data_IF_162094497041
#
_entry.id   IF_162094497041
#
_cell.length_a   1.000
_cell.length_b   1.000
_cell.length_c   1.000
_cell.angle_alpha   90.00
_cell.angle_beta   90.00
_cell.angle_gamma   90.00
#
_symmetry.space_group_name_H-M   'P 1'
#
loop_
_entity.id
_entity.type
_entity.pdbx_description
1 polymer ?
#
# COMPACT_ATOMS: atom_id res chain seq x y z
N UNK A 1 28.62 68.93 -13.66
CA UNK A 1 28.41 67.78 -14.63
C UNK A 1 27.93 66.58 -13.78
N UNK A 2 26.91 66.24 -14.10
CA UNK A 2 26.05 64.88 -13.30
C UNK A 2 26.77 64.01 -12.39
N UNK A 3 25.98 64.02 -11.38
CA UNK A 3 25.07 62.84 -10.90
C UNK A 3 25.49 61.65 -10.28
N UNK A 4 26.04 61.22 -9.09
CA UNK A 4 25.13 59.80 -9.04
C UNK A 4 25.22 59.85 -7.17
N UNK A 5 23.60 59.65 -6.69
CA UNK A 5 23.38 59.74 -5.52
C UNK A 5 23.65 57.46 -5.14
N UNK A 6 24.39 57.53 -4.86
CA UNK A 6 23.67 56.06 -4.09
C UNK A 6 23.91 55.72 -2.74
N UNK A 7 22.91 55.87 -1.76
CA UNK A 7 22.84 55.27 -0.53
C UNK A 7 23.37 53.61 -0.43
N UNK A 8 23.48 52.93 0.41
CA UNK A 8 23.52 51.19 0.28
C UNK A 8 23.47 51.05 1.84
N UNK A 9 22.77 51.09 2.72
CA UNK A 9 22.45 50.35 4.11
C UNK A 9 21.98 48.66 3.83
N UNK A 10 22.07 47.98 5.21
CA UNK A 10 21.90 46.49 4.94
C UNK A 10 22.70 45.76 4.05
N UNK A 11 23.31 44.73 5.02
CA UNK A 11 22.63 43.61 5.66
C UNK A 11 23.40 42.69 6.11
N UNK A 12 23.65 42.29 7.56
CA UNK A 12 24.82 41.25 7.80
C UNK A 12 23.72 40.01 7.19
N UNK A 13 24.93 38.95 6.89
CA UNK A 13 24.60 37.70 6.07
C UNK A 13 24.67 37.18 6.97
N UNK A 14 23.55 36.55 7.44
CA UNK A 14 23.36 35.00 7.98
C UNK A 14 23.03 34.13 6.80
N UNK A 15 23.93 33.22 6.81
CA UNK A 15 23.77 32.10 6.36
C UNK A 15 22.11 31.07 6.61
N UNK A 16 21.22 31.40 5.60
CA UNK A 16 19.89 30.45 5.68
C UNK A 16 20.55 29.71 4.40
N UNK A 17 20.48 28.48 5.47
CA UNK A 17 20.38 27.55 4.46
C UNK A 17 18.73 26.92 3.71
N UNK A 18 18.91 27.59 2.60
CA UNK A 18 17.51 27.57 1.78
C UNK A 18 17.81 26.02 1.36
N UNK A 19 16.89 25.08 1.66
CA UNK A 19 16.68 23.77 1.23
C UNK A 19 16.07 22.86 1.91
N UNK A 20 14.81 23.56 2.66
CA UNK A 20 13.87 22.74 3.21
C UNK A 20 12.88 22.67 1.86
N UNK A 21 12.96 21.10 1.33
CA UNK A 21 12.02 21.01 0.63
C UNK A 21 10.92 20.75 1.49
N UNK A 22 9.87 21.74 1.54
CA UNK A 22 9.03 21.50 1.19
C UNK A 22 7.98 20.80 0.56
N UNK A 23 7.86 19.49 1.28
CA UNK A 23 7.26 18.27 0.64
C UNK A 23 5.27 18.96 0.19
N UNK A 24 5.16 19.70 -0.56
CA UNK A 24 3.59 20.25 -0.20
C UNK A 24 2.74 19.05 0.32
N UNK A 25 1.56 19.55 1.02
CA UNK A 25 0.62 18.76 1.55
C UNK A 25 0.25 17.85 0.10
N UNK A 26 0.36 16.83 -0.21
CA UNK A 26 0.33 15.64 -1.21
C UNK A 26 -0.84 14.93 -0.73
N UNK A 27 -1.98 15.55 -0.70
CA UNK A 27 -3.21 15.02 -0.98
C UNK A 27 -3.58 14.13 -1.59
N UNK A 28 -3.88 13.12 -1.54
CA UNK A 28 -4.32 11.97 -2.76
C UNK A 28 -5.51 12.21 -2.68
N UNK A 29 -6.07 10.95 -3.88
CA UNK A 29 -7.55 11.92 -4.06
C UNK A 29 -8.33 10.64 -5.02
N UNK A 30 -9.21 9.97 -4.68
CA UNK A 30 -10.02 8.76 -5.50
C UNK A 30 -9.35 8.94 -7.51
N UNK A 31 -9.53 9.99 -8.01
CA UNK A 31 -9.53 10.42 -8.85
C UNK A 31 -8.45 10.01 -9.55
N UNK A 32 -7.25 10.40 -8.49
CA UNK A 32 -5.73 10.05 -9.08
C UNK A 32 -5.50 8.86 -9.18
N UNK A 33 -6.05 7.75 -7.96
CA UNK A 33 -5.68 6.74 -7.44
C UNK A 33 -3.80 6.39 -6.12
N UNK A 34 -3.78 5.97 -5.61
CA UNK A 34 -2.35 5.50 -4.82
C UNK A 34 -1.53 5.31 -5.77
N UNK A 35 -0.31 6.08 -5.81
CA UNK A 35 0.92 5.26 -6.30
C UNK A 35 1.40 4.71 -5.48
N UNK A 36 2.08 2.93 -5.82
CA UNK A 36 2.52 1.65 -5.98
C UNK A 36 3.78 2.22 -4.80
N UNK A 37 4.20 3.34 -5.30
CA UNK A 37 5.54 3.48 -4.23
C UNK A 37 4.54 4.34 -2.64
N UNK A 38 3.42 4.89 -2.32
CA UNK A 38 2.73 4.80 -1.09
C UNK A 38 2.68 3.67 -0.57
N UNK A 39 1.90 2.70 -1.39
CA UNK A 39 1.84 1.42 -0.91
C UNK A 39 2.03 0.95 0.53
N UNK A 40 3.55 0.36 0.57
CA UNK A 40 4.02 -0.35 1.81
C UNK A 40 3.87 0.79 2.91
N UNK A 41 4.09 2.50 2.63
CA UNK A 41 3.27 2.89 3.78
C UNK A 41 2.11 2.74 4.76
N UNK A 42 1.28 2.44 3.80
CA UNK A 42 -0.28 2.65 3.68
C UNK A 42 -0.42 1.03 4.64
N UNK A 43 0.50 0.29 4.63
CA UNK A 43 0.56 -1.13 4.90
C UNK A 43 0.93 -1.00 6.48
N UNK A 44 1.61 -0.26 6.64
CA UNK A 44 2.99 -0.17 7.57
C UNK A 44 1.56 0.29 8.99
N UNK A 45 0.99 1.35 8.78
CA UNK A 45 -0.23 2.03 9.22
C UNK A 45 -1.45 1.28 9.42
N UNK A 46 -1.82 0.15 8.63
CA UNK A 46 -2.58 -1.47 9.16
C UNK A 46 -1.93 -2.14 9.69
N UNK A 47 -0.35 -2.27 9.74
CA UNK A 47 0.39 -3.36 10.34
C UNK A 47 0.38 -2.93 11.96
N UNK A 48 0.15 -1.64 12.43
CA UNK A 48 0.33 -0.65 13.71
C UNK A 48 -1.00 -0.17 14.34
N UNK A 49 -1.78 -0.26 13.90
CA UNK A 49 -2.89 0.02 14.43
C UNK A 49 -3.66 -1.48 14.85
N UNK A 50 -4.50 -0.55 16.29
CA UNK A 50 -4.91 -1.37 17.36
C UNK A 50 -6.62 -1.92 17.26
N UNK A 51 -7.09 -2.68 17.58
CA UNK A 51 -8.19 -3.37 18.04
C UNK A 51 -8.95 -4.02 16.57
N UNK A 52 -10.22 -3.50 16.38
CA UNK A 52 -11.33 -3.71 15.32
C UNK A 52 -10.78 -2.38 14.19
N UNK A 53 -10.32 -2.81 13.16
CA UNK A 53 -9.85 -1.47 12.21
C UNK A 53 -10.99 -1.48 10.82
N UNK A 54 -11.83 -0.56 10.33
CA UNK A 54 -12.57 -0.69 9.64
C UNK A 54 -12.36 0.00 8.39
N UNK A 55 -11.31 0.85 9.01
CA UNK A 55 -10.92 1.89 8.36
C UNK A 55 -9.42 2.36 7.94
N UNK A 56 -8.59 2.98 7.47
CA UNK A 56 -7.39 3.80 7.56
C UNK A 56 -7.05 5.29 6.98
N UNK A 57 -6.54 6.14 7.30
CA UNK A 57 -6.92 7.60 7.13
C UNK A 57 -5.15 7.60 6.29
N UNK A 58 -5.03 7.77 5.28
CA UNK A 58 -3.53 7.98 4.83
C UNK A 58 -3.90 9.24 3.36
N UNK A 59 -2.97 10.34 3.86
CA UNK A 59 -2.98 11.35 3.13
C UNK A 59 -4.17 12.10 2.68
N UNK A 60 -5.15 12.34 3.67
CA UNK A 60 -6.67 12.63 3.52
C UNK A 60 -7.59 11.74 2.56
N UNK A 61 -7.09 10.53 2.13
CA UNK A 61 -8.37 9.01 1.50
C UNK A 61 -8.47 8.12 3.39
N UNK A 62 -9.28 7.98 3.26
CA UNK A 62 -9.95 7.16 4.02
C UNK A 62 -10.30 5.83 3.56
N UNK A 63 -9.34 5.25 3.74
CA UNK A 63 -9.06 3.72 2.80
C UNK A 63 -10.13 2.50 4.01
N UNK A 64 -11.33 2.01 3.53
CA UNK A 64 -11.78 0.80 3.73
C UNK A 64 -11.09 -0.58 3.61
N UNK A 65 -10.64 -1.55 4.63
CA UNK A 65 -10.40 -2.81 4.60
C UNK A 65 -10.34 -3.79 3.80
N UNK A 66 -11.40 -3.28 2.75
CA UNK A 66 -11.35 -4.01 1.56
C UNK A 66 -10.66 -3.20 0.01
N UNK A 67 -10.87 -2.30 0.36
CA UNK A 67 -10.12 -0.79 0.22
C UNK A 67 -8.88 -1.21 -0.18
N UNK A 68 -8.04 -1.61 1.17
CA UNK A 68 -6.71 -2.12 0.78
C UNK A 68 -6.35 -3.52 0.93
N UNK A 69 -6.94 -4.50 0.63
CA UNK A 69 -7.18 -5.40 0.28
C UNK A 69 -6.97 -5.87 -1.12
N UNK A 70 -7.66 -5.08 -2.26
CA UNK A 70 -7.08 -4.50 -3.28
C UNK A 70 -6.16 -3.90 -3.85
N UNK A 71 -5.59 -2.96 -2.88
CA UNK A 71 -4.53 -2.09 -2.73
C UNK A 71 -3.45 -2.28 -2.77
N UNK A 72 -3.21 -3.59 -1.89
CA UNK A 72 -2.04 -4.23 -1.61
C UNK A 72 -2.02 -5.55 -2.55
N UNK A 73 -3.02 -6.19 -2.72
CA UNK A 73 -2.86 -7.29 -3.84
C UNK A 73 -1.96 -6.62 -5.18
N UNK A 74 -3.10 -5.38 -5.98
CA UNK A 74 -2.26 -4.96 -7.39
C UNK A 74 -1.34 -4.43 -6.87
N UNK A 75 -0.86 -3.51 -5.51
CA UNK A 75 0.75 -3.50 -5.50
C UNK A 75 1.74 -4.54 -5.21
N UNK A 76 1.36 -5.35 -4.67
CA UNK A 76 2.51 -6.78 -5.05
C UNK A 76 3.07 -6.98 -5.98
N UNK A 77 1.71 -7.23 -7.25
CA UNK A 77 1.89 -7.54 -8.89
C UNK A 77 2.87 -6.43 -8.99
N UNK A 78 2.37 -5.03 -9.18
CA UNK A 78 2.92 -3.98 -9.49
C UNK A 78 4.28 -4.27 -9.13
N UNK A 79 4.96 -4.50 -8.00
CA UNK A 79 6.22 -4.27 -7.43
C UNK A 79 7.07 -5.46 -8.20
N UNK A 80 6.52 -6.41 -7.99
CA UNK A 80 7.07 -7.97 -8.55
C UNK A 80 7.45 -7.73 -10.39
N UNK A 81 7.04 -6.64 -11.11
CA UNK A 81 6.90 -6.80 -12.15
C UNK A 81 7.74 -5.55 -12.27
N UNK A 82 7.32 -4.61 -11.14
CA UNK A 82 8.67 -3.46 -11.55
C UNK A 82 8.03 -1.87 -12.23
N UNK A 83 6.56 -2.29 -11.91
CA UNK A 83 5.51 -1.01 -12.77
C UNK A 83 5.62 0.05 -11.57
N UNK A 84 5.65 1.17 -11.81
CA UNK A 84 5.44 2.23 -11.01
C UNK A 84 4.28 3.34 -11.02
N UNK A 85 3.32 2.65 -12.10
CA UNK A 85 1.69 3.54 -11.90
C UNK A 85 1.04 3.34 -10.60
N UNK A 86 0.15 3.93 -10.82
CA UNK A 86 -1.15 4.26 -9.63
C UNK A 86 -2.19 3.25 -9.66
N UNK A 87 -2.81 2.54 -8.46
CA UNK A 87 -3.65 1.77 -8.36
C UNK A 87 -5.00 2.55 -7.66
N UNK A 88 -5.76 2.43 -8.69
CA UNK A 88 -7.23 3.07 -8.76
C UNK A 88 -8.08 3.00 -7.17
N UNK A 89 -8.44 3.87 -6.54
CA UNK A 89 -9.40 3.33 -5.76
C UNK A 89 -10.87 3.34 -5.95
N UNK A 90 -11.25 2.39 -5.34
CA UNK A 90 -12.71 1.84 -5.90
C UNK A 90 -13.49 1.52 -4.73
N UNK A 91 -14.84 1.14 -4.37
CA UNK A 91 -15.76 0.36 -3.75
C UNK A 91 -15.41 -1.05 -3.77
N UNK A 92 -15.68 -1.59 -2.56
CA UNK A 92 -15.35 -3.10 -2.89
C UNK A 92 -16.60 -3.69 -1.43
N UNK A 93 -17.46 -4.43 -2.17
CA UNK A 93 -18.26 -5.34 -0.80
C UNK A 93 -17.90 -6.15 0.01
N UNK A 94 -18.15 -6.91 1.04
CA UNK A 94 -17.94 -7.25 1.41
C UNK A 94 -17.74 -9.06 0.81
N UNK A 95 -17.13 -9.83 1.31
CA UNK A 95 -17.09 -11.12 1.19
C UNK A 95 -18.30 -11.68 1.12
N UNK A 96 -19.00 -12.57 0.59
CA UNK A 96 -20.46 -12.96 0.44
C UNK A 96 -20.35 -13.93 1.55
N UNK A 97 -19.79 -15.26 1.40
CA UNK A 97 -19.85 -16.08 2.49
C UNK A 97 -17.84 -16.57 2.73
N UNK A 98 -17.35 -15.58 3.67
CA UNK A 98 -15.45 -15.74 3.78
C UNK A 98 -16.00 -17.39 4.80
N UNK A 99 -15.09 -18.08 4.21
CA UNK A 99 -14.41 -19.01 4.82
C UNK A 99 -12.57 -19.22 4.18
N UNK A 100 -12.39 -20.26 4.99
CA UNK A 100 -11.01 -20.12 5.11
C UNK A 100 -9.97 -21.53 6.36
N UNK A 101 -9.57 -22.22 5.97
CA UNK A 101 -8.97 -23.17 6.85
C UNK A 101 -7.54 -23.09 7.24
N UNK A 102 -7.15 -22.59 6.92
CA UNK A 102 -5.21 -21.97 7.31
C UNK A 102 -5.76 -20.75 8.09
N UNK A 103 -5.04 -21.26 9.59
CA UNK A 103 -5.15 -19.92 10.37
C UNK A 103 -3.28 -19.48 10.40
N UNK A 104 -2.24 -20.30 10.24
CA UNK A 104 -1.23 -19.99 9.38
C UNK A 104 -0.42 -20.38 8.35
N UNK A 105 0.23 -20.01 7.66
CA UNK A 105 0.88 -20.39 5.78
C UNK A 105 2.00 -19.66 5.87
N UNK A 106 3.09 -20.14 5.62
CA UNK A 106 4.19 -19.73 4.77
C UNK A 106 4.41 -20.07 3.79
N UNK A 107 4.61 -18.52 2.91
CA UNK A 107 4.07 -18.19 1.50
C UNK A 107 5.64 -17.99 1.41
N UNK A 108 5.57 -18.84 -0.29
CA UNK A 108 6.91 -18.44 -1.34
C UNK A 108 6.48 -17.33 -2.39
N UNK A 109 7.49 -16.23 -2.64
CA UNK A 109 7.17 -15.69 -3.44
C UNK A 109 6.20 -15.20 -4.47
N UNK A 110 6.41 -16.46 -5.08
CA UNK A 110 5.27 -17.38 -6.02
C UNK A 110 4.29 -17.46 -5.61
N UNK A 111 4.56 -18.01 -4.63
CA UNK A 111 2.79 -17.96 -4.11
C UNK A 111 2.13 -16.70 -3.72
N UNK A 112 2.53 -15.97 -2.93
CA UNK A 112 1.43 -14.82 -2.35
C UNK A 112 1.72 -13.55 -3.82
N UNK A 113 2.71 -13.63 -5.01
CA UNK A 113 2.13 -13.31 -5.37
C UNK A 113 1.19 -13.83 -6.69
N UNK A 114 1.10 -14.79 -6.92
CA UNK A 114 -0.29 -15.18 -7.58
C UNK A 114 -1.18 -15.52 -6.49
N UNK A 115 -1.27 -15.27 -5.54
CA UNK A 115 -2.16 -15.21 -4.52
C UNK A 115 -2.92 -13.53 -4.89
N UNK A 116 -2.54 -13.10 -4.63
CA UNK A 116 -2.39 -11.41 -4.98
C UNK A 116 -3.15 -11.03 -6.37
N UNK A 117 -2.39 -11.66 -7.27
CA UNK A 117 -2.84 -11.73 -8.63
C UNK A 117 -4.01 -12.17 -8.90
N UNK A 118 -4.74 -12.95 -7.84
CA UNK A 118 -6.05 -13.48 -8.16
C UNK A 118 -7.37 -12.62 -7.62
N UNK A 119 -6.55 -12.43 -6.62
CA UNK A 119 -7.33 -11.25 -5.34
C UNK A 119 -7.85 -10.00 -6.13
N UNK A 120 -7.11 -8.98 -6.49
CA UNK A 120 -7.35 -8.30 -7.58
C UNK A 120 -8.16 -8.49 -8.53
N UNK A 121 -7.98 -9.26 -9.46
CA UNK A 121 -8.36 -9.59 -10.66
C UNK A 121 -10.11 -10.09 -10.31
N UNK A 122 -10.39 -10.60 -9.10
CA UNK A 122 -11.77 -11.21 -8.43
C UNK A 122 -12.15 -10.00 -8.30
N UNK A 123 -11.64 -9.28 -7.38
CA UNK A 123 -12.16 -7.70 -7.34
C UNK A 123 -12.77 -7.10 -7.77
N UNK A 124 -11.84 -6.88 -9.29
CA UNK A 124 -12.33 -5.74 -10.43
C UNK A 124 -13.22 -6.61 -11.35
N UNK A 125 -13.70 -8.06 -11.07
CA UNK A 125 -14.69 -8.78 -11.84
C UNK A 125 -16.35 -8.76 -11.16
N UNK A 126 -16.19 -9.07 -9.43
CA UNK A 126 -16.98 -9.22 -8.72
C UNK A 126 -17.13 -7.78 -7.82
N UNK A 127 -16.68 -6.71 -7.92
CA UNK A 127 -16.42 -5.82 -7.20
C UNK A 127 -17.11 -6.01 -5.78
N UNK A 128 -16.67 -7.20 -5.02
CA UNK A 128 -16.64 -7.47 -3.73
C UNK A 128 -15.45 -8.12 -3.35
N UNK A 129 -14.84 -8.34 -2.38
CA UNK A 129 -13.67 -9.51 -1.66
C UNK A 129 -14.13 -10.79 -1.75
N UNK A 130 -13.06 -11.63 -2.44
CA UNK A 130 -13.15 -12.64 -2.63
C UNK A 130 -13.32 -13.84 -1.25
N UNK A 131 -13.97 -14.70 -1.16
CA UNK A 131 -14.48 -15.66 0.21
C UNK A 131 -13.33 -16.30 0.40
N UNK A 132 -12.42 -16.96 -0.25
CA UNK A 132 -10.90 -17.16 0.22
C UNK A 132 -9.88 -17.57 -1.29
N UNK A 133 -9.25 -17.78 -0.71
CA UNK A 133 -7.98 -17.56 -1.90
C UNK A 133 -6.89 -18.91 -1.64
N UNK A 134 -7.01 -19.65 -2.18
CA UNK A 134 -5.92 -20.69 -2.57
C UNK A 134 -5.03 -21.13 -2.48
N UNK A 135 -3.73 -21.76 -1.85
CA UNK A 135 -2.74 -21.92 -2.49
C UNK A 135 -2.41 -23.14 -3.58
N UNK A 136 -1.55 -22.74 -5.02
CA UNK A 136 -1.98 -23.57 -6.17
C UNK A 136 -0.69 -25.08 -5.77
N UNK A 137 -0.69 -25.01 -4.58
CA UNK A 137 0.14 -26.54 -4.25
C UNK A 137 -1.00 -27.43 -3.62
N UNK A 138 -1.02 -28.92 -4.23
CA UNK A 138 -1.81 -29.81 -4.44
C UNK A 138 -1.82 -30.26 -2.81
N UNK A 139 -3.08 -30.74 -2.27
CA UNK A 139 -3.59 -30.69 -0.98
C UNK A 139 -3.45 -29.10 0.14
N UNK A 140 -2.88 -28.42 -0.37
CA UNK A 140 -2.91 -26.65 0.74
C UNK A 140 -4.26 -25.76 0.37
N UNK A 141 -4.20 -25.57 1.56
CA UNK A 141 -5.12 -25.41 2.25
C UNK A 141 -5.86 -23.75 1.56
N UNK A 142 -6.90 -23.18 2.11
CA UNK A 142 -7.36 -21.72 1.89
C UNK A 142 -7.08 -20.84 2.63
N UNK A 143 -6.56 -19.52 2.63
CA UNK A 143 -6.49 -18.13 3.50
C UNK A 143 -7.76 -17.46 3.45
N UNK A 144 -8.40 -16.89 4.41
CA UNK A 144 -9.54 -16.51 4.29
C UNK A 144 -8.95 -14.94 4.42
N UNK A 145 -9.94 -13.90 4.10
CA UNK A 145 -9.74 -12.93 3.44
C UNK A 145 -8.90 -12.21 4.54
N UNK A 146 -9.20 -12.45 5.47
CA UNK A 146 -8.31 -11.54 6.89
C UNK A 146 -6.91 -12.13 6.77
N UNK A 147 -6.75 -13.35 6.65
CA UNK A 147 -5.51 -13.98 6.60
C UNK A 147 -4.90 -13.71 5.17
N UNK A 148 -5.27 -13.49 4.34
CA UNK A 148 -4.50 -12.60 3.13
C UNK A 148 -4.26 -11.40 3.22
N UNK A 149 -5.27 -10.62 4.10
CA UNK A 149 -4.95 -9.15 3.92
C UNK A 149 -3.74 -9.20 5.15
N UNK A 150 -3.56 -10.03 6.21
CA UNK A 150 -2.36 -9.93 6.95
C UNK A 150 -1.32 -10.36 6.11
N UNK A 151 -1.18 -11.46 5.07
CA UNK A 151 0.17 -11.61 4.89
C UNK A 151 0.38 -10.55 3.58
N UNK A 152 -0.40 -10.02 2.74
CA UNK A 152 -0.64 -8.84 1.76
C UNK A 152 0.53 -7.18 2.94
N UNK A 153 -0.23 -7.22 4.06
CA UNK A 153 0.73 -6.58 5.33
C UNK A 153 1.95 -6.85 5.32
N UNK A 154 2.07 -8.09 5.78
CA UNK A 154 2.89 -8.55 5.94
C UNK A 154 4.58 -8.41 4.88
N UNK A 155 4.31 -8.96 3.72
CA UNK A 155 4.48 -8.44 2.39
C UNK A 155 5.12 -7.29 2.15
N UNK A 156 3.74 -6.61 1.98
CA UNK A 156 4.78 -4.95 1.67
C UNK A 156 5.07 -4.10 3.01
N UNK A 157 4.77 -4.79 4.26
CA UNK A 157 5.83 -3.95 5.49
C UNK A 157 7.34 -4.46 5.64
N UNK A 158 7.68 -5.61 5.19
CA UNK A 158 8.71 -6.04 4.48
C UNK A 158 9.71 -5.33 3.28
N UNK A 159 8.55 -5.30 2.59
CA UNK A 159 8.93 -4.33 1.55
C UNK A 159 9.77 -3.06 1.48
N UNK A 160 8.63 -2.30 2.53
CA UNK A 160 9.23 -1.33 3.19
C UNK A 160 10.40 -0.83 3.81
N UNK A 161 10.88 -1.96 4.75
CA UNK A 161 12.31 -2.29 5.21
C UNK A 161 13.67 -2.52 4.66
N UNK A 162 13.20 -3.22 3.27
CA UNK A 162 14.15 -4.30 2.36
C UNK A 162 14.55 -3.80 1.17
N UNK A 163 13.29 -2.49 0.61
CA UNK A 163 13.34 -2.54 -0.69
C UNK A 163 13.08 -3.77 -1.79
N UNK A 164 12.78 -4.87 -1.04
CA UNK A 164 12.81 -5.74 -2.46
C UNK A 164 11.42 -6.79 -1.67
N UNK A 165 10.75 -7.69 -2.45
CA UNK A 165 9.90 -8.57 -1.93
C UNK A 165 10.12 -9.37 -1.22
N UNK A 166 9.82 -9.76 -0.41
CA UNK A 166 10.58 -10.65 0.64
C UNK A 166 10.78 -12.94 -0.33
N UNK A 167 11.57 -13.35 -0.09
CA UNK A 167 11.21 -14.62 -0.36
C UNK A 167 10.51 -15.64 -0.08
N UNK A 168 10.19 -15.21 1.33
CA UNK A 168 8.41 -16.04 1.73
C UNK A 168 8.76 -15.01 3.08
N UNK A 169 7.00 -15.18 3.18
CA UNK A 169 5.95 -14.56 4.69
C UNK A 169 5.73 -15.73 5.30
N UNK A 170 5.66 -15.41 6.49
CA UNK A 170 4.54 -16.07 7.55
C UNK A 170 3.81 -15.26 8.17
N UNK A 171 2.44 -15.90 7.99
CA UNK A 171 1.45 -15.08 8.69
C UNK A 171 1.12 -16.23 9.50
N UNK A 172 0.44 -15.90 10.84
CA UNK A 172 0.06 -16.91 11.84
C UNK A 172 -1.16 -17.16 11.63
#
# INVERSE_FOLDING_TARGET
MRRALILMAMICSTLAISGCTQTGNNTLSESTGVPVAEVPEIAYRVSVASGTIDSIEYKGLNLSMNQCLYIFARAIVMLDSNDKGNIPVREYGNPESPDGRLSSATLTRAEYVDMAGRTYRWMDSEWKGPNHVGIRQEGAGDLSPDILLRAFVRVLTEYRSTGKLPDRVTVP
#
